data_IF_785381277933
#
_entry.id   IF_785381277933
#
_cell.length_a   1.000
_cell.length_b   1.000
_cell.length_c   1.000
_cell.angle_alpha   90.00
_cell.angle_beta   90.00
_cell.angle_gamma   90.00
#
_symmetry.space_group_name_H-M   'P 1'
#
loop_
_entity.id
_entity.type
_entity.pdbx_description
1 polymer ?
#
# COMPACT_ATOMS: atom_id res chain seq x y z
N UNK A 1 21.78 -8.39 -8.77
CA UNK A 1 21.27 -8.10 -7.77
C UNK A 1 20.00 -7.06 -7.76
N UNK A 2 20.51 -5.50 -8.15
CA UNK A 2 19.77 -4.83 -7.63
C UNK A 2 17.93 -5.17 -8.58
N UNK A 3 18.03 -6.34 -8.70
CA UNK A 3 16.17 -6.26 -9.49
C UNK A 3 15.74 -6.89 -8.50
N UNK A 4 16.45 -8.17 -7.81
CA UNK A 4 15.97 -8.81 -6.38
C UNK A 4 15.31 -7.60 -5.12
N UNK A 5 16.53 -6.74 -5.05
CA UNK A 5 16.24 -5.46 -4.08
C UNK A 5 15.02 -4.93 -4.20
N UNK A 6 14.80 -4.83 -5.83
CA UNK A 6 13.62 -3.64 -5.85
C UNK A 6 12.16 -4.36 -5.58
N UNK A 7 12.09 -5.87 -5.68
CA UNK A 7 11.06 -6.62 -5.60
C UNK A 7 11.17 -6.63 -4.38
N UNK A 8 12.05 -6.90 -3.70
CA UNK A 8 12.10 -7.05 -2.25
C UNK A 8 10.73 -5.89 -0.93
N UNK A 9 11.67 -4.73 -1.97
CA UNK A 9 11.26 -3.33 -1.30
C UNK A 9 9.80 -3.01 -1.59
N UNK A 10 9.42 -3.13 -2.93
CA UNK A 10 8.22 -3.15 -3.45
C UNK A 10 6.83 -4.02 -2.69
N UNK A 11 7.65 -5.29 -2.26
CA UNK A 11 6.82 -6.54 -1.24
C UNK A 11 6.49 -5.83 -0.40
N UNK A 12 7.63 -5.12 0.36
CA UNK A 12 8.07 -4.75 2.28
C UNK A 12 6.78 -3.64 1.69
N UNK A 13 6.84 -2.43 0.86
CA UNK A 13 6.06 -1.23 0.90
C UNK A 13 4.52 -1.97 0.57
N UNK A 14 4.18 -2.29 -0.69
CA UNK A 14 2.87 -3.14 -0.91
C UNK A 14 2.32 -3.54 0.70
N UNK A 15 3.17 -4.65 1.42
CA UNK A 15 2.83 -5.10 2.29
C UNK A 15 2.79 -4.08 3.46
N UNK A 16 3.54 -2.83 3.85
CA UNK A 16 3.15 -2.24 4.96
C UNK A 16 2.24 -1.26 4.97
N UNK A 17 1.96 -0.91 3.21
CA UNK A 17 0.92 0.09 3.22
C UNK A 17 -0.47 -1.17 3.46
N UNK A 18 -0.83 -2.32 2.66
CA UNK A 18 -2.17 -3.02 2.88
C UNK A 18 -2.38 -3.46 4.26
N UNK A 19 -1.12 -3.19 5.07
CA UNK A 19 -1.44 -3.42 6.68
C UNK A 19 -1.96 -2.09 7.10
N UNK A 20 -1.45 -1.29 7.12
CA UNK A 20 -2.23 -0.03 7.54
C UNK A 20 -3.56 0.25 6.86
N UNK A 21 -3.94 0.48 6.02
CA UNK A 21 -5.30 0.24 4.82
C UNK A 21 -6.17 -0.96 5.92
N UNK A 22 -5.75 -2.63 6.04
CA UNK A 22 -6.52 -3.27 6.79
C UNK A 22 -7.28 -2.21 8.07
N UNK A 23 -5.91 -1.81 9.06
CA UNK A 23 -5.88 -1.76 10.35
C UNK A 23 -6.84 -0.54 9.88
N UNK A 24 -6.68 0.61 9.41
CA UNK A 24 -7.20 1.53 9.01
C UNK A 24 -9.42 1.35 8.66
N UNK A 25 -9.10 0.78 7.60
CA UNK A 25 -10.88 0.11 7.56
C UNK A 25 -11.52 -0.40 8.93
N UNK A 26 -10.60 -1.57 9.39
CA UNK A 26 -10.95 -1.79 10.71
C UNK A 26 -11.40 -0.83 11.69
N UNK A 27 -10.71 0.03 12.11
CA UNK A 27 -10.93 1.37 12.89
C UNK A 27 -12.50 1.54 12.54
N UNK A 28 -12.16 2.12 11.19
CA UNK A 28 -13.42 2.57 10.87
C UNK A 28 -14.50 2.15 11.21
N UNK A 29 -14.71 0.46 10.60
CA UNK A 29 -16.10 -0.44 10.93
C UNK A 29 -16.19 -0.33 12.33
N UNK A 30 -14.89 -0.60 13.57
CA UNK A 30 -15.21 0.19 15.03
C UNK A 30 -16.32 1.16 15.40
N UNK A 31 -15.64 2.11 15.00
CA UNK A 31 -15.94 3.62 15.34
C UNK A 31 -17.16 4.51 14.62
N UNK A 32 -17.38 3.73 13.16
CA UNK A 32 -18.50 4.23 12.44
C UNK A 32 -19.91 3.48 13.50
N UNK A 33 -19.99 2.94 14.07
CA UNK A 33 -21.05 2.12 14.80
C UNK A 33 -22.01 3.17 15.66
N UNK A 34 -23.13 2.53 14.94
CA UNK A 34 -24.23 3.17 16.10
C UNK A 34 -24.54 2.71 17.06
N UNK A 35 -24.14 2.63 18.62
CA UNK A 35 -24.60 2.04 19.64
C UNK A 35 -25.41 1.30 20.23
N UNK A 36 -26.68 1.31 18.96
CA UNK A 36 -27.81 0.22 19.25
C UNK A 36 -28.20 -1.06 18.66
N UNK A 37 -28.28 -2.02 19.18
CA UNK A 37 -28.63 -3.38 18.61
C UNK A 37 -27.35 -4.54 18.03
N UNK A 38 -28.21 -5.28 17.88
CA UNK A 38 -26.78 -6.56 16.99
C UNK A 38 -26.49 -5.87 15.91
N UNK A 39 -25.19 -5.51 15.52
CA UNK A 39 -24.68 -4.69 14.43
C UNK A 39 -23.36 -5.54 14.05
N UNK A 40 -23.88 -6.78 12.60
CA UNK A 40 -23.21 -7.47 12.03
C UNK A 40 -22.53 -6.06 10.28
N UNK A 41 -21.41 -6.17 10.65
CA UNK A 41 -20.90 -4.80 9.20
C UNK A 41 -19.65 -5.39 8.70
N UNK A 42 -19.46 -5.53 7.26
CA UNK A 42 -18.52 -5.86 6.94
C UNK A 42 -17.69 -5.00 6.08
N UNK A 43 -16.52 -4.63 6.04
CA UNK A 43 -15.42 -3.97 5.10
C UNK A 43 -14.58 -4.59 4.18
N UNK A 44 -14.05 -3.61 3.72
CA UNK A 44 -13.05 -4.40 2.69
C UNK A 44 -13.82 -4.89 1.52
N UNK A 45 -14.85 -5.14 0.81
CA UNK A 45 -15.18 -5.80 -0.12
C UNK A 45 -15.81 -6.76 0.50
N UNK A 46 -16.15 -7.54 2.08
CA UNK A 46 -16.30 -8.46 2.81
C UNK A 46 -15.28 -9.15 3.77
N UNK A 47 -14.02 -8.54 3.60
CA UNK A 47 -12.90 -9.00 4.46
C UNK A 47 -12.61 -8.41 5.52
N UNK A 48 -13.35 -7.65 5.77
CA UNK A 48 -13.59 -7.48 7.47
C UNK A 48 -14.69 -7.13 7.84
N UNK A 49 -14.81 -8.62 8.81
CA UNK A 49 -15.87 -8.62 9.80
C UNK A 49 -16.17 -8.29 11.18
N UNK A 50 -17.22 -7.27 11.66
CA UNK A 50 -17.36 -6.90 12.91
C UNK A 50 -18.88 -6.75 13.18
N UNK A 51 -18.70 -7.55 14.29
CA UNK A 51 -20.49 -8.27 15.06
C UNK A 51 -19.90 -7.77 16.22
N UNK A 52 -21.20 -6.67 16.58
CA UNK A 52 -21.59 -7.00 18.07
C UNK A 52 -23.09 -7.33 18.45
N UNK A 53 -22.78 -7.77 19.07
CA UNK A 53 -24.04 -8.92 19.89
C UNK A 53 -24.62 -8.80 21.46
N UNK A 54 -25.09 -8.39 21.38
CA UNK A 54 -25.91 -7.73 23.08
C UNK A 54 -26.53 -8.91 23.63
N UNK A 55 -25.38 -9.74 24.91
CA UNK A 55 -26.46 -10.90 25.31
C UNK A 55 -27.33 -10.74 26.18
N UNK A 56 -28.02 -11.11 26.61
CA UNK A 56 -29.16 -11.40 27.74
C UNK A 56 -28.96 -10.62 28.83
N UNK A 57 -27.44 -11.15 29.07
CA UNK A 57 -27.10 -10.61 30.54
C UNK A 57 -26.71 -9.28 30.70
N UNK A 58 -26.56 -8.65 29.82
CA UNK A 58 -26.33 -7.16 29.13
C UNK A 58 -25.11 -7.00 29.26
N UNK A 59 -24.11 -7.90 28.60
CA UNK A 59 -22.79 -7.80 28.54
C UNK A 59 -22.86 -7.72 26.27
N UNK A 60 -22.02 -7.15 26.16
CA UNK A 60 -21.74 -6.62 24.25
C UNK A 60 -20.61 -7.63 24.50
N UNK A 61 -20.97 -8.58 23.38
CA UNK A 61 -19.97 -9.62 22.78
C UNK A 61 -19.26 -8.62 21.27
N UNK A 62 -17.74 -8.34 21.18
CA UNK A 62 -17.62 -8.47 19.90
C UNK A 62 -16.86 -9.19 19.22
N UNK A 63 -17.15 -9.60 18.03
CA UNK A 63 -16.06 -10.51 17.29
C UNK A 63 -15.58 -9.31 16.27
N UNK A 64 -14.67 -9.24 15.85
CA UNK A 64 -13.88 -8.48 15.37
C UNK A 64 -12.42 -9.23 14.36
N UNK A 65 -13.08 -9.61 12.79
CA UNK A 65 -11.49 -10.55 12.64
C UNK A 65 -11.64 -10.27 10.66
N UNK A 66 -11.22 -11.25 9.99
CA UNK A 66 -11.15 -11.48 9.02
C UNK A 66 -12.12 -12.59 8.54
N UNK A 67 -13.08 -12.51 7.64
CA UNK A 67 -14.26 -13.16 7.44
C UNK A 67 -13.81 -13.70 5.90
N UNK A 68 -13.17 -12.56 5.11
CA UNK A 68 -12.61 -13.06 3.58
C UNK A 68 -11.20 -12.95 3.31
N UNK A 69 -10.15 -13.71 2.90
CA UNK A 69 -8.88 -12.66 3.09
C UNK A 69 -8.62 -12.40 1.82
N UNK A 70 -9.37 -12.82 0.41
CA UNK A 70 -9.19 -12.86 -0.54
C UNK A 70 -9.16 -11.36 -0.89
N UNK A 71 -10.22 -10.09 -0.91
CA UNK A 71 -10.15 -8.90 -1.22
C UNK A 71 -8.51 -8.07 -0.36
N UNK A 72 -8.20 -8.52 0.70
CA UNK A 72 -6.98 -8.34 1.07
C UNK A 72 -5.62 -8.42 -0.07
N UNK A 73 -6.00 -9.69 0.05
CA UNK A 73 -4.73 -10.15 -1.13
C UNK A 73 -4.75 -9.68 -2.40
N UNK A 74 -5.89 -9.35 -2.89
CA UNK A 74 -6.08 -8.65 -4.22
C UNK A 74 -5.19 -6.96 -3.88
N UNK A 75 -5.90 -6.53 -3.08
CA UNK A 75 -5.42 -5.29 -2.93
C UNK A 75 -3.83 -5.42 -2.63
N UNK A 76 -3.37 -6.32 -1.98
CA UNK A 76 -1.81 -6.03 -1.60
C UNK A 76 -1.03 -6.28 -2.89
N UNK A 77 -1.68 -7.76 -4.46
CA UNK A 77 -1.17 -7.73 -5.30
C UNK A 77 -0.79 -6.69 -6.31
N UNK A 78 -2.14 -5.91 -6.03
CA UNK A 78 -2.28 -4.41 -6.93
C UNK A 78 -1.47 -3.15 -6.30
N UNK A 79 -0.88 -3.33 -4.89
CA UNK A 79 0.16 -2.15 -4.89
C UNK A 79 1.09 -2.49 -4.79
N UNK A 80 1.27 -4.45 -5.18
CA UNK A 80 2.68 -4.69 -5.23
C UNK A 80 3.17 -4.45 -6.66
N UNK A 81 2.51 -4.65 -7.43
CA UNK A 81 2.27 -3.87 -8.82
C UNK A 81 2.90 -2.59 -9.27
N UNK A 82 1.67 -1.67 -8.81
CA UNK A 82 2.29 -0.27 -8.78
C UNK A 82 3.06 0.56 -7.94
N UNK A 83 3.84 -0.01 -7.29
CA UNK A 83 5.06 0.16 -6.80
C UNK A 83 6.47 -0.49 -7.65
N UNK A 84 5.88 -1.64 -7.90
CA UNK A 84 6.55 -2.09 -9.16
C UNK A 84 6.88 -0.95 -10.30
N UNK A 85 6.43 -0.72 -11.16
CA UNK A 85 5.61 0.40 -11.80
C UNK A 85 6.10 1.68 -11.70
N UNK A 86 6.08 2.13 -10.62
CA UNK A 86 6.82 3.27 -9.80
C UNK A 86 8.41 3.15 -10.22
N UNK A 87 9.07 2.26 -9.79
CA UNK A 87 10.29 2.13 -9.71
C UNK A 87 10.90 1.78 -10.73
N UNK A 88 10.13 1.14 -11.86
CA UNK A 88 10.88 1.38 -13.19
C UNK A 88 10.86 2.28 -14.06
N UNK A 89 9.47 3.08 -13.93
CA UNK A 89 9.67 4.79 -14.52
C UNK A 89 10.54 5.38 -13.75
N UNK A 90 10.50 5.24 -12.31
CA UNK A 90 11.60 6.50 -11.90
C UNK A 90 12.91 6.32 -11.84
N UNK A 91 13.10 4.59 -12.19
CA UNK A 91 14.87 4.42 -12.64
C UNK A 91 14.60 4.49 -14.16
N UNK A 92 14.52 4.42 -15.20
CA UNK A 92 13.88 5.01 -16.82
C UNK A 92 14.05 6.64 -16.60
N UNK A 93 13.03 7.39 -15.54
CA UNK A 93 13.83 8.62 -15.52
C UNK A 93 15.36 9.08 -15.23
N UNK A 94 15.29 8.47 -14.06
CA UNK A 94 16.89 9.04 -13.94
C UNK A 94 18.10 8.73 -14.71
N UNK A 95 18.25 7.78 -15.64
CA UNK A 95 19.17 7.53 -16.68
C UNK A 95 18.82 8.08 -17.39
N UNK A 96 17.99 8.44 -17.76
CA UNK A 96 17.65 9.70 -19.58
C UNK A 96 18.10 11.13 -18.75
N UNK A 97 17.77 11.53 -17.15
CA UNK A 97 18.27 12.86 -16.84
C UNK A 97 20.16 12.96 -16.85
N UNK A 98 20.61 11.71 -16.43
CA UNK A 98 22.27 11.16 -16.18
C UNK A 98 22.50 11.34 -17.46
N UNK A 99 22.16 10.93 -18.90
CA UNK A 99 22.37 11.20 -19.74
C UNK A 99 22.65 12.12 -19.94
N UNK A 100 21.55 12.95 -20.14
CA UNK A 100 21.16 14.57 -20.41
C UNK A 100 22.69 15.74 -19.61
N UNK A 101 22.23 15.09 -18.36
CA UNK A 101 23.68 15.87 -17.66
C UNK A 101 25.17 15.74 -18.30
N UNK A 102 25.07 14.39 -18.27
CA UNK A 102 26.67 14.14 -19.38
C UNK A 102 26.65 14.81 -20.48
N UNK A 103 26.03 14.49 -21.43
CA UNK A 103 25.92 15.29 -22.39
C UNK A 103 26.19 16.94 -22.77
N UNK A 104 25.68 17.47 -21.60
CA UNK A 104 25.36 18.67 -21.31
C UNK A 104 26.99 19.38 -21.05
N UNK A 105 27.63 18.39 -20.03
CA UNK A 105 28.79 18.50 -19.61
C UNK A 105 30.48 18.25 -20.51
N UNK A 106 29.88 17.24 -21.57
CA UNK A 106 30.98 17.00 -22.59
C UNK A 106 30.95 18.13 -23.27
N UNK A 107 29.30 18.44 -23.86
CA UNK A 107 29.57 19.93 -24.95
C UNK A 107 30.29 21.21 -23.72
N UNK A 108 29.75 21.29 -22.53
CA UNK A 108 30.49 22.30 -21.69
C UNK A 108 31.85 22.46 -21.80
N UNK A 109 32.86 21.51 -21.67
CA UNK A 109 34.35 21.55 -21.85
C UNK A 109 34.93 21.22 -23.37
N UNK A 110 34.48 21.13 -24.45
CA UNK A 110 34.83 21.50 -25.69
C UNK A 110 34.49 23.26 -25.92
N UNK A 111 34.18 23.83 -24.84
CA UNK A 111 34.11 25.26 -25.52
C UNK A 111 35.33 26.15 -24.64
N UNK A 112 35.78 25.33 -24.01
CA UNK A 112 37.17 26.35 -23.10
C UNK A 112 38.29 26.26 -24.20
N UNK A 113 38.58 27.06 -25.10
CA UNK A 113 40.08 27.41 -25.76
C UNK A 113 40.47 26.91 -24.78
N UNK A 114 42.14 26.05 -25.34
CA UNK A 114 43.49 26.34 -24.99
C UNK A 114 43.77 27.21 -25.18
N UNK A 115 44.48 28.46 -23.66
CA UNK A 115 44.99 29.12 -23.69
C UNK A 115 46.46 28.76 -23.53
#
# INVERSE_FOLDING_TARGET
>A
MKKALLVINSVAGAGLLTLVITAGAMLVLMFTGDNSGDVHRTGLFGALEFDAVERPDGVVDITAGVGNPVPILVIFAILVLQFALIQIVFRRLKQRREHLLQGMRDRGADNVPAR
#
